data_IF_945710383714
#
_entry.id   IF_945710383714
#
_cell.length_a   1.000
_cell.length_b   1.000
_cell.length_c   1.000
_cell.angle_alpha   90.00
_cell.angle_beta   90.00
_cell.angle_gamma   90.00
#
_symmetry.space_group_name_H-M   'P 1'
#
loop_
_entity.id
_entity.type
_entity.pdbx_description
1 polymer ?
#
# COMPACT_ATOMS: atom_id res chain seq x y z
N UNK A 1 4.72 -11.77 0.87
CA UNK A 1 3.91 -12.40 -0.21
C UNK A 1 3.78 -10.88 -0.61
N UNK A 2 3.30 -10.86 -1.93
CA UNK A 2 2.64 -9.65 -2.47
C UNK A 2 1.23 -9.99 -2.81
N UNK A 3 0.27 -9.22 -3.21
CA UNK A 3 -1.10 -9.08 -3.31
C UNK A 3 -1.18 -8.33 -4.72
N UNK A 4 -1.68 -7.92 -5.65
CA UNK A 4 -2.09 -7.03 -6.45
C UNK A 4 -3.11 -6.50 -6.54
N UNK A 5 -3.83 -5.33 -6.87
CA UNK A 5 -5.07 -4.99 -6.46
C UNK A 5 -5.35 -3.64 -7.54
N UNK A 6 -6.25 -3.70 -8.05
CA UNK A 6 -6.81 -2.90 -9.38
C UNK A 6 -7.77 -2.00 -8.80
N UNK A 7 -7.49 -0.65 -8.72
CA UNK A 7 -8.62 -0.07 -8.56
C UNK A 7 -8.70 1.19 -9.58
N UNK A 8 -10.47 1.61 -9.32
CA UNK A 8 -10.70 2.74 -10.50
C UNK A 8 -11.31 3.53 -9.39
N UNK A 9 -10.60 5.00 -9.56
CA UNK A 9 -11.43 5.94 -9.47
C UNK A 9 -11.99 7.15 -10.37
N UNK A 10 -12.84 7.73 -10.02
CA UNK A 10 -13.13 9.31 -10.87
C UNK A 10 -12.98 10.73 -10.39
N UNK A 11 -12.18 10.99 -9.84
CA UNK A 11 -11.64 12.09 -9.32
C UNK A 11 -10.44 12.46 -10.08
N UNK A 12 -10.18 13.91 -10.36
CA UNK A 12 -9.35 14.93 -10.92
C UNK A 12 -8.49 15.47 -10.32
N UNK A 13 -8.14 15.02 -8.96
CA UNK A 13 -6.96 15.60 -8.24
C UNK A 13 -6.24 14.76 -7.33
N UNK A 14 -6.60 13.63 -6.88
CA UNK A 14 -6.39 13.09 -6.02
C UNK A 14 -6.62 12.02 -5.73
N UNK A 15 -5.98 10.62 -5.76
CA UNK A 15 -6.63 9.03 -5.77
C UNK A 15 -6.19 8.70 -4.50
N UNK A 16 -7.00 7.91 -3.37
CA UNK A 16 -6.78 7.62 -2.11
C UNK A 16 -6.90 6.12 -1.99
N UNK A 17 -5.86 5.10 -2.18
CA UNK A 17 -6.53 4.06 -1.96
C UNK A 17 -6.25 3.54 -0.42
N UNK A 18 -7.66 2.77 0.25
CA UNK A 18 -6.98 2.38 1.53
C UNK A 18 -7.20 0.97 1.76
N UNK A 19 -6.39 0.10 1.96
CA UNK A 19 -6.38 -1.56 2.32
C UNK A 19 -6.71 -1.68 3.45
N UNK A 20 -8.04 -2.04 3.74
CA UNK A 20 -8.10 -2.76 5.13
C UNK A 20 -7.35 -4.03 5.09
N UNK A 21 -6.49 -4.34 6.18
CA UNK A 21 -6.13 -5.91 6.40
C UNK A 21 -6.72 -6.57 7.14
N UNK A 22 -7.89 -7.45 7.26
CA UNK A 22 -8.62 -8.19 8.09
C UNK A 22 -7.51 -9.20 8.52
N UNK A 23 -6.94 -9.23 10.02
CA UNK A 23 -5.72 -10.34 10.34
C UNK A 23 -6.91 -11.19 11.21
N UNK A 24 -6.79 -12.76 11.07
CA UNK A 24 -7.20 -13.40 11.83
C UNK A 24 -5.92 -13.33 13.05
N UNK A 25 -6.17 -12.92 14.45
CA UNK A 25 -5.77 -13.21 15.40
C UNK A 25 -5.17 -14.48 15.45
N UNK A 26 -3.99 -14.45 15.81
CA UNK A 26 -3.56 -15.87 16.28
C UNK A 26 -3.50 -15.54 17.67
N UNK A 27 -3.90 -17.04 18.05
CA UNK A 27 -3.77 -16.91 19.51
C UNK A 27 -2.53 -16.61 19.80
N UNK A 28 -2.01 -16.17 21.34
CA UNK A 28 -1.18 -15.91 22.14
C UNK A 28 0.03 -14.74 21.47
N UNK A 29 -0.33 -13.99 22.85
CA UNK A 29 0.57 -12.93 23.19
C UNK A 29 1.77 -12.35 22.77
N UNK A 30 1.97 -12.52 21.04
CA UNK A 30 2.87 -11.78 20.23
C UNK A 30 2.08 -10.49 19.22
N UNK A 31 1.80 -9.49 19.05
CA UNK A 31 1.75 -8.68 18.27
C UNK A 31 2.60 -8.61 17.54
N UNK A 32 2.62 -9.88 16.21
CA UNK A 32 3.86 -9.51 15.19
C UNK A 32 3.58 -8.18 14.45
N UNK A 33 4.07 -7.54 14.27
CA UNK A 33 4.23 -6.13 13.97
C UNK A 33 4.53 -6.48 12.48
N UNK A 34 3.87 -7.10 11.51
CA UNK A 34 3.63 -7.16 10.01
C UNK A 34 4.35 -5.44 9.68
N UNK A 35 5.17 -5.52 8.59
CA UNK A 35 5.38 -4.13 7.82
C UNK A 35 4.55 -4.24 6.57
N UNK A 36 3.97 -3.55 6.14
CA UNK A 36 3.21 -2.84 4.80
C UNK A 36 3.90 -2.43 4.12
N UNK A 37 4.22 -2.46 2.58
CA UNK A 37 4.50 -1.49 1.61
C UNK A 37 3.72 -1.58 0.75
N UNK A 38 2.93 -0.60 0.30
CA UNK A 38 2.57 -0.29 -0.19
C UNK A 38 3.31 0.61 -1.88
N UNK A 39 2.78 0.32 -3.15
CA UNK A 39 3.74 0.81 -4.58
C UNK A 39 2.76 0.93 -5.14
N UNK A 40 2.89 1.91 -6.39
CA UNK A 40 2.40 1.29 -8.23
C UNK A 40 3.42 0.51 -8.42
N UNK A 41 2.73 -0.81 -8.90
CA UNK A 41 3.66 -1.65 -10.20
C UNK A 41 4.80 -1.10 -10.44
N UNK A 42 5.89 -1.38 -10.16
CA UNK A 42 7.30 -1.12 -11.10
C UNK A 42 7.90 0.39 -10.74
N UNK A 43 6.82 0.83 -10.16
CA UNK A 43 7.41 2.52 -8.80
C UNK A 43 7.78 2.51 -7.71
N UNK A 44 8.44 1.24 -7.23
CA UNK A 44 8.85 1.32 -5.98
C UNK A 44 9.96 2.28 -5.68
N UNK A 45 10.78 2.71 -6.40
CA UNK A 45 11.82 3.50 -6.59
C UNK A 45 11.61 4.69 -6.64
N UNK A 46 10.30 5.20 -6.51
CA UNK A 46 9.33 6.52 -6.84
C UNK A 46 8.79 6.84 -5.50
N UNK A 47 9.53 7.86 -4.15
CA UNK A 47 8.81 8.00 -3.44
C UNK A 47 7.39 8.58 -2.98
N UNK A 48 7.43 9.26 -4.16
CA UNK A 48 5.85 9.85 -4.55
C UNK A 48 4.79 8.63 -5.14
N UNK A 49 5.04 7.35 -5.44
CA UNK A 49 4.46 6.36 -5.89
C UNK A 49 4.28 5.23 -4.97
N UNK A 50 4.55 5.31 -3.89
CA UNK A 50 4.80 4.56 -2.76
C UNK A 50 4.40 5.11 -1.45
N UNK A 51 3.87 3.85 -0.41
CA UNK A 51 3.95 4.07 0.74
C UNK A 51 4.50 3.01 1.87
N UNK A 52 4.80 3.38 2.49
CA UNK A 52 5.95 2.76 3.67
C UNK A 52 5.89 2.78 5.25
N UNK A 53 4.71 2.80 5.30
CA UNK A 53 3.50 2.80 6.51
C UNK A 53 4.00 1.51 7.62
N UNK A 54 4.43 1.76 8.75
CA UNK A 54 4.43 0.39 9.45
C UNK A 54 3.49 0.15 10.84
N UNK A 55 3.22 -1.11 11.24
CA UNK A 55 2.47 -0.87 12.10
C UNK A 55 1.36 -0.84 12.04
N UNK A 56 0.34 -0.70 11.22
CA UNK A 56 -1.15 -0.31 11.21
C UNK A 56 -1.56 -1.29 10.34
N UNK A 57 -2.72 -1.70 11.12
CA UNK A 57 -3.78 -2.88 9.74
C UNK A 57 -4.56 -1.96 8.74
N UNK A 58 -4.02 -1.11 8.69
CA UNK A 58 -4.46 -0.28 7.22
C UNK A 58 -3.17 0.06 6.97
N UNK A 59 -3.15 -0.19 5.58
CA UNK A 59 -2.55 0.68 4.24
C UNK A 59 -2.76 1.28 3.49
N UNK A 60 -2.87 2.66 3.57
CA UNK A 60 -3.16 4.00 2.86
C UNK A 60 -1.99 3.81 1.58
N UNK A 61 -2.65 4.66 0.39
CA UNK A 61 -1.61 4.64 0.02
C UNK A 61 -2.58 6.36 -1.27
N UNK A 62 -2.01 7.78 -1.42
CA UNK A 62 -2.80 8.60 -1.77
C UNK A 62 -1.79 9.02 -3.12
N UNK A 63 -2.02 9.33 -4.24
CA UNK A 63 -0.98 9.34 -5.46
C UNK A 63 -2.12 10.81 -6.20
N UNK A 64 -0.56 11.46 -6.43
CA UNK A 64 -1.14 12.88 -7.38
C UNK A 64 -1.38 12.12 -8.72
N UNK A 65 -2.72 12.81 -9.40
CA UNK A 65 -3.25 12.05 -10.36
C UNK A 65 -2.70 12.31 -11.66
N UNK A 66 -1.65 13.18 -11.86
CA UNK A 66 -0.51 13.28 -12.92
C UNK A 66 0.51 12.54 -12.93
N UNK A 67 0.85 12.01 -11.92
CA UNK A 67 2.00 11.13 -11.55
C UNK A 67 2.12 10.01 -11.49
N UNK A 68 2.73 9.02 -11.29
CA UNK A 68 2.75 7.36 -11.08
C UNK A 68 2.13 6.43 -11.96
N UNK A 69 2.63 6.82 -13.27
CA UNK A 69 2.07 5.94 -14.49
C UNK A 69 0.85 5.17 -14.82
N UNK A 70 -0.28 6.71 -13.62
CA UNK A 70 -1.69 6.38 -13.81
C UNK A 70 -2.35 5.97 -15.05
N UNK A 71 -2.95 4.72 -15.31
CA UNK A 71 -3.72 4.58 -16.65
C UNK A 71 -5.46 5.77 -16.70
N UNK A 72 -5.26 6.49 -17.33
CA UNK A 72 -6.46 7.34 -17.49
C UNK A 72 -6.99 7.72 -18.62
N UNK A 73 -8.71 7.04 -18.52
CA UNK A 73 -9.19 6.75 -19.68
C UNK A 73 -10.67 7.87 -19.54
N UNK A 74 -10.90 8.77 -20.45
CA UNK A 74 -11.94 9.71 -20.77
C UNK A 74 -12.98 9.27 -21.39
N UNK A 75 -14.27 8.69 -20.64
CA UNK A 75 -15.35 8.44 -20.81
C UNK A 75 -16.49 9.68 -21.17
N UNK A 76 -17.07 9.50 -22.19
CA UNK A 76 -18.37 10.78 -22.61
C UNK A 76 -19.74 9.90 -21.51
N UNK A 77 -19.96 8.60 -21.48
CA UNK A 77 -20.94 8.27 -20.63
C UNK A 77 -20.90 7.23 -19.71
N UNK A 78 -20.39 7.30 -18.78
CA UNK A 78 -21.16 8.47 -17.61
C UNK A 78 -19.80 8.97 -18.04
N UNK A 79 -19.58 10.78 -18.29
CA UNK A 79 -18.56 11.95 -18.64
C UNK A 79 -18.16 11.72 -17.21
N UNK A 80 -16.70 11.22 -17.52
CA UNK A 80 -15.80 11.78 -16.51
C UNK A 80 -14.14 10.81 -17.33
N UNK A 81 -13.26 11.47 -15.80
CA UNK A 81 -11.98 10.77 -16.28
C UNK A 81 -11.80 9.88 -14.96
N UNK A 82 -11.40 7.95 -15.91
CA UNK A 82 -11.53 6.75 -15.21
C UNK A 82 -9.68 6.93 -14.84
N UNK A 83 -9.37 6.69 -13.23
CA UNK A 83 -8.00 6.25 -13.31
C UNK A 83 -7.96 4.78 -13.20
N UNK A 84 -7.14 4.21 -14.09
CA UNK A 84 -7.04 2.97 -13.79
C UNK A 84 -5.44 2.64 -12.88
N UNK A 85 -5.30 1.89 -11.83
CA UNK A 85 -4.26 1.47 -11.27
C UNK A 85 -3.89 0.39 -10.81
N UNK A 86 -2.39 -0.44 -10.85
CA UNK A 86 -2.45 -1.54 -9.80
C UNK A 86 -1.63 -1.39 -8.99
N UNK A 87 -1.54 -1.77 -7.73
CA UNK A 87 -1.34 -1.09 -6.31
C UNK A 87 -0.40 -2.72 -6.10
N UNK A 88 0.15 -2.45 -5.64
CA UNK A 88 1.43 -3.59 -5.06
C UNK A 88 1.77 -3.80 -3.36
N UNK A 89 0.79 -4.65 -2.49
CA UNK A 89 0.79 -4.18 -1.29
C UNK A 89 1.94 -5.39 -0.82
N UNK A 90 2.92 -5.37 -0.78
CA UNK A 90 4.20 -6.31 -0.30
C UNK A 90 3.88 -6.70 1.24
N UNK A 91 4.18 -7.70 2.27
CA UNK A 91 4.18 -8.76 3.29
C UNK A 91 5.09 -8.41 3.89
N UNK A 92 5.79 -8.02 4.29
CA UNK A 92 7.47 -8.43 5.40
C UNK A 92 6.97 -8.99 6.43
N UNK A 93 7.32 -9.91 7.41
CA UNK A 93 7.05 -10.37 8.28
C UNK A 93 8.34 -9.79 9.01
N UNK A 94 7.98 -8.65 10.09
CA UNK A 94 9.01 -8.94 10.96
C UNK A 94 9.55 -9.94 11.93
N UNK A 95 9.84 -11.34 12.13
CA UNK A 95 9.94 -11.52 13.00
C UNK A 95 11.31 -10.85 14.04
N UNK A 96 10.56 -10.42 14.84
CA UNK A 96 11.00 -9.88 15.75
C UNK A 96 12.42 -10.56 16.48
N UNK A 97 13.63 -10.29 15.61
CA UNK A 97 15.28 -10.14 16.44
C UNK A 97 15.61 -9.09 16.88
N UNK A 98 14.68 -8.27 18.02
CA UNK A 98 14.76 -7.75 19.05
C UNK A 98 15.03 -9.24 20.75
N UNK A 99 16.08 -10.12 19.88
CA UNK A 99 16.69 -10.57 20.64
C UNK A 99 17.52 -11.55 20.46
N UNK A 100 18.67 -11.09 20.54
CA UNK A 100 20.09 -10.86 20.65
C UNK A 100 21.22 -9.58 20.32
N UNK A 101 21.18 -8.90 20.99
CA UNK A 101 22.02 -7.39 21.08
C UNK A 101 22.47 -8.08 22.40
N UNK A 102 23.64 -8.64 22.54
CA UNK A 102 24.67 -8.80 24.01
C UNK A 102 25.67 -7.14 23.91
N UNK A 103 25.50 -6.23 23.59
CA UNK A 103 25.94 -5.07 23.32
C UNK A 103 24.77 -3.80 24.23
N UNK A 104 24.82 -3.71 25.76
CA UNK A 104 24.42 -2.64 26.61
C UNK A 104 25.33 -3.16 27.93
N UNK A 105 26.11 -2.51 28.22
CA UNK A 105 27.03 -2.85 29.16
C UNK A 105 26.52 -3.06 30.99
#
# INVERSE_FOLDING_TARGET
MSTYFEFSDTKNETVKYAVNIKRKPSSSTLERKTRLMCEIQGLYAEPGCRNDENGRQVAGITLPFETCNLARTRSLNPRGVFVTTTVVITFHVSANLEYMNPQNS
#
